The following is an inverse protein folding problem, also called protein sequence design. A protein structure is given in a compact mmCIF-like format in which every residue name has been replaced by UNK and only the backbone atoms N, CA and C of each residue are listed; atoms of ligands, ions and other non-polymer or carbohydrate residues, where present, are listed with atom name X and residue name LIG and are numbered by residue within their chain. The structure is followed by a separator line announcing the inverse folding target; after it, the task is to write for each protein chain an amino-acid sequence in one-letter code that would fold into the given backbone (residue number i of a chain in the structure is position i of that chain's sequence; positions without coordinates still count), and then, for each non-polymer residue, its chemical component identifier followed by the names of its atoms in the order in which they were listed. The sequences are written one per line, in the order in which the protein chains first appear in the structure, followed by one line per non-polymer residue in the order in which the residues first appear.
data_IF_022930971279
#
_entry.id   IF_022930971279
#
_cell.length_a   1.000
_cell.length_b   1.000
_cell.length_c   1.000
_cell.angle_alpha   90.00
_cell.angle_beta   90.00
_cell.angle_gamma   90.00
#
_symmetry.space_group_name_H-M   'P 1'
#
loop_
_entity.id
_entity.type
_entity.pdbx_description
1 polymer ?
2 non-polymer ?
3 non-polymer ?
4 non-polymer ?
5 water ?
#
# COMPACT_ATOMS: atom_id res chain seq x y z
N UNK A 4 16.95 15.93 3.38
CA UNK A 4 16.22 16.15 2.14
C UNK A 4 15.53 17.51 2.12
N UNK A 5 15.55 18.18 0.97
CA UNK A 5 15.14 19.57 0.89
C UNK A 5 13.65 19.72 1.21
N UNK A 6 12.78 19.03 0.46
CA UNK A 6 11.35 19.22 0.66
C UNK A 6 10.94 18.91 2.09
N UNK A 7 11.51 17.85 2.67
CA UNK A 7 11.26 17.56 4.08
C UNK A 7 11.73 18.71 4.97
N UNK A 8 12.92 19.26 4.69
CA UNK A 8 13.44 20.35 5.50
C UNK A 8 12.54 21.58 5.41
N UNK A 9 12.07 21.90 4.19
CA UNK A 9 11.12 22.98 4.03
C UNK A 9 9.84 22.70 4.78
N UNK A 10 9.32 21.48 4.66
CA UNK A 10 8.12 21.11 5.40
C UNK A 10 8.32 21.33 6.90
N UNK A 11 9.46 20.88 7.42
CA UNK A 11 9.76 21.06 8.83
C UNK A 11 9.71 22.53 9.24
N UNK A 12 10.30 23.41 8.41
CA UNK A 12 10.29 24.83 8.72
C UNK A 12 8.89 25.41 8.61
N UNK A 13 8.12 24.96 7.60
CA UNK A 13 6.74 25.40 7.47
C UNK A 13 5.93 25.04 8.72
N UNK A 14 6.11 23.83 9.25
CA UNK A 14 5.34 23.44 10.43
C UNK A 14 5.74 24.27 11.65
N UNK A 15 7.05 24.46 11.84
CA UNK A 15 7.53 25.19 13.01
C UNK A 15 7.07 26.64 12.97
N UNK A 16 7.34 27.33 11.85
CA UNK A 16 6.88 28.71 11.73
C UNK A 16 5.37 28.85 11.83
N UNK A 17 4.63 27.73 11.87
CA UNK A 17 3.19 27.77 12.10
C UNK A 17 2.83 27.27 13.50
N UNK A 18 3.81 27.16 14.38
CA UNK A 18 3.56 26.90 15.78
C UNK A 18 3.60 25.46 16.22
N UNK A 19 4.03 24.55 15.35
CA UNK A 19 4.10 23.12 15.69
C UNK A 19 5.49 22.82 16.23
N UNK A 20 5.55 22.37 17.44
CA UNK A 20 6.84 22.11 18.08
C UNK A 20 7.24 20.65 17.89
N UNK A 21 8.54 20.38 17.77
CA UNK A 21 8.99 18.98 17.72
C UNK A 21 8.83 18.32 19.08
N UNK A 22 8.43 17.04 19.05
CA UNK A 22 8.39 16.21 20.23
C UNK A 22 9.52 15.18 20.15
N UNK A 23 9.99 14.76 21.32
CA UNK A 23 11.02 13.75 21.43
C UNK A 23 10.40 12.47 21.97
N UNK A 24 10.66 11.35 21.30
CA UNK A 24 10.14 10.06 21.67
C UNK A 24 11.30 9.10 21.88
N UNK A 25 11.02 8.02 22.61
CA UNK A 25 12.02 7.03 22.94
C UNK A 25 11.55 5.64 22.57
N UNK A 26 12.52 4.76 22.38
CA UNK A 26 12.26 3.37 22.01
C UNK A 26 11.10 2.83 22.82
N UNK A 27 10.19 2.16 22.13
CA UNK A 27 9.05 1.41 22.65
C UNK A 27 7.84 2.29 22.94
N UNK A 28 7.93 3.61 22.80
CA UNK A 28 6.79 4.47 23.02
C UNK A 28 5.92 4.53 21.77
N UNK A 29 4.64 4.84 21.98
CA UNK A 29 3.68 4.95 20.88
C UNK A 29 3.36 6.42 20.61
N UNK A 30 3.74 6.89 19.42
CA UNK A 30 3.41 8.25 18.99
C UNK A 30 1.90 8.41 18.82
N UNK A 31 1.23 7.41 18.24
CA UNK A 31 -0.23 7.32 18.28
C UNK A 31 -0.57 5.85 18.46
N UNK A 32 -1.76 5.59 19.00
CA UNK A 32 -2.15 4.23 19.32
C UNK A 32 -3.53 3.94 18.76
N UNK A 33 -3.87 2.64 18.76
CA UNK A 33 -5.06 2.16 18.06
C UNK A 33 -6.35 2.41 18.83
N UNK A 34 -6.28 2.90 20.07
CA UNK A 34 -7.46 3.14 20.88
C UNK A 34 -7.79 4.62 20.99
N UNK A 35 -7.01 5.48 20.37
CA UNK A 35 -7.27 6.91 20.37
C UNK A 35 -8.25 7.25 19.27
N UNK A 36 -9.39 7.89 19.58
CA UNK A 36 -10.33 8.28 18.52
C UNK A 36 -9.88 9.51 17.73
N UNK A 37 -8.94 10.29 18.26
CA UNK A 37 -8.36 11.40 17.53
C UNK A 37 -7.34 10.86 16.53
N UNK A 38 -7.36 11.40 15.32
CA UNK A 38 -6.43 11.00 14.28
C UNK A 38 -5.43 12.12 14.04
N UNK A 39 -4.26 11.74 13.54
CA UNK A 39 -3.14 12.66 13.49
C UNK A 39 -2.39 12.55 12.17
N UNK A 40 -1.68 13.63 11.85
CA UNK A 40 -0.62 13.61 10.86
C UNK A 40 0.69 13.65 11.64
N UNK A 41 1.52 12.63 11.43
CA UNK A 41 2.82 12.54 12.08
C UNK A 41 3.86 12.88 11.04
N UNK A 42 4.61 13.97 11.26
CA UNK A 42 5.81 14.23 10.48
C UNK A 42 6.96 13.64 11.28
N UNK A 43 7.35 12.42 10.93
CA UNK A 43 8.48 11.75 11.58
C UNK A 43 9.75 12.39 11.05
N UNK A 44 10.41 13.21 11.86
CA UNK A 44 11.53 13.98 11.33
C UNK A 44 12.82 13.17 11.33
N UNK A 45 13.14 12.54 12.46
CA UNK A 45 14.36 11.74 12.61
C UNK A 45 14.05 10.54 13.49
N UNK A 46 14.55 9.39 13.09
CA UNK A 46 14.37 8.15 13.83
C UNK A 46 13.61 7.12 13.00
N UNK A 47 13.33 5.99 13.65
CA UNK A 47 12.69 4.86 12.99
C UNK A 47 11.50 4.39 13.83
N UNK A 48 10.38 4.19 13.17
CA UNK A 48 9.15 3.73 13.79
C UNK A 48 8.66 2.48 13.07
N UNK A 49 7.66 1.83 13.65
CA UNK A 49 6.95 0.76 12.95
C UNK A 49 5.46 0.87 13.25
N UNK A 50 4.66 0.64 12.23
CA UNK A 50 3.21 0.58 12.38
C UNK A 50 2.82 -0.81 12.87
N UNK A 51 2.00 -0.87 13.92
CA UNK A 51 1.65 -2.16 14.49
C UNK A 51 0.15 -2.25 14.69
N UNK A 52 -0.32 -3.49 14.80
CA UNK A 52 -1.72 -3.79 15.08
C UNK A 52 -1.77 -4.89 16.14
N UNK A 53 -2.45 -4.60 17.23
CA UNK A 53 -2.60 -5.55 18.30
C UNK A 53 -3.97 -6.20 18.15
N UNK A 54 -3.96 -7.50 18.05
CA UNK A 54 -5.15 -8.30 17.81
C UNK A 54 -6.02 -8.58 19.05
N UNK A 55 -7.11 -9.30 18.85
CA UNK A 55 -8.03 -9.63 19.91
C UNK A 55 -7.34 -10.34 21.07
N UNK A 56 -6.46 -11.29 20.77
CA UNK A 56 -5.77 -12.06 21.78
C UNK A 56 -4.43 -11.50 22.22
N UNK A 57 -4.09 -10.29 21.81
CA UNK A 57 -2.86 -9.68 22.24
C UNK A 57 -1.69 -9.92 21.35
N UNK A 58 -1.90 -10.57 20.24
CA UNK A 58 -0.83 -10.76 19.29
C UNK A 58 -0.46 -9.44 18.59
N UNK A 59 0.82 -9.14 18.49
CA UNK A 59 1.29 -7.90 17.88
C UNK A 59 1.76 -8.20 16.46
N UNK A 60 1.09 -7.59 15.48
CA UNK A 60 1.46 -7.71 14.08
C UNK A 60 2.21 -6.45 13.67
N UNK A 61 3.44 -6.61 13.15
CA UNK A 61 4.24 -5.50 12.67
C UNK A 61 4.05 -5.34 11.18
N UNK A 62 3.48 -4.23 10.75
CA UNK A 62 3.00 -4.12 9.38
C UNK A 62 3.90 -3.29 8.47
N UNK A 63 4.61 -2.32 9.01
CA UNK A 63 5.37 -1.40 8.17
C UNK A 63 6.39 -0.65 9.02
N UNK A 64 7.57 -0.45 8.46
CA UNK A 64 8.62 0.33 9.10
C UNK A 64 8.81 1.64 8.36
N UNK A 65 9.08 2.70 9.12
CA UNK A 65 9.29 4.02 8.55
C UNK A 65 10.51 4.66 9.17
N UNK A 66 11.22 5.47 8.39
CA UNK A 66 12.32 6.29 8.88
C UNK A 66 12.07 7.74 8.53
N UNK A 67 12.52 8.64 9.42
CA UNK A 67 12.46 10.06 9.10
C UNK A 67 13.47 10.43 8.03
N UNK A 68 13.09 11.38 7.17
CA UNK A 68 11.84 12.12 7.28
C UNK A 68 10.72 11.44 6.52
N UNK A 69 9.51 11.48 7.07
CA UNK A 69 8.37 10.86 6.41
C UNK A 69 7.09 11.33 7.08
N UNK A 70 5.98 11.17 6.35
CA UNK A 70 4.66 11.55 6.82
C UNK A 70 3.81 10.31 6.95
N UNK A 71 3.30 10.07 8.15
CA UNK A 71 2.36 8.99 8.45
C UNK A 71 1.09 9.65 8.95
N UNK A 72 -0.05 9.24 8.41
CA UNK A 72 -1.32 9.82 8.80
C UNK A 72 -2.25 8.71 9.25
N UNK A 73 -2.74 8.82 10.48
CA UNK A 73 -3.59 7.79 11.04
C UNK A 73 -5.05 7.95 10.63
N UNK A 74 -5.39 9.02 9.94
CA UNK A 74 -6.77 9.26 9.55
C UNK A 74 -6.87 9.85 8.16
N UNK A 75 -8.02 9.60 7.53
CA UNK A 75 -8.30 10.13 6.20
C UNK A 75 -8.31 11.65 6.24
N UNK A 76 -7.75 12.27 5.21
CA UNK A 76 -7.60 13.72 5.25
C UNK A 76 -8.97 14.38 5.24
N UNK A 77 -9.92 13.82 4.50
CA UNK A 77 -11.22 14.48 4.34
C UNK A 77 -12.10 14.26 5.57
N UNK A 78 -12.35 13.01 5.94
CA UNK A 78 -13.28 12.73 7.02
C UNK A 78 -12.63 12.83 8.40
N UNK A 79 -11.31 12.79 8.47
CA UNK A 79 -10.57 12.77 9.73
C UNK A 79 -10.82 11.50 10.53
N UNK A 80 -11.47 10.51 9.93
CA UNK A 80 -11.74 9.25 10.61
C UNK A 80 -10.63 8.25 10.32
N UNK A 81 -10.57 7.20 11.15
CA UNK A 81 -9.44 6.29 11.15
C UNK A 81 -9.31 5.52 9.84
N UNK A 82 -8.07 5.41 9.36
CA UNK A 82 -7.78 4.54 8.22
C UNK A 82 -7.55 3.10 8.66
N UNK A 83 -7.57 2.82 9.96
CA UNK A 83 -7.22 1.52 10.48
C UNK A 83 -6.78 1.65 11.92
N UNK A 84 -7.06 0.65 12.73
CA UNK A 84 -6.68 0.69 14.15
C UNK A 84 -5.23 0.26 14.26
N UNK A 85 -4.34 1.25 14.23
CA UNK A 85 -2.90 1.04 14.17
C UNK A 85 -2.21 1.88 15.24
N UNK A 86 -1.07 1.38 15.70
CA UNK A 86 -0.14 2.14 16.53
C UNK A 86 1.12 2.43 15.75
N UNK A 87 1.79 3.52 16.14
CA UNK A 87 3.08 3.90 15.57
C UNK A 87 4.10 3.83 16.70
N UNK A 88 4.98 2.83 16.65
CA UNK A 88 5.93 2.54 17.72
C UNK A 88 7.33 2.94 17.32
N UNK A 89 8.02 3.65 18.22
CA UNK A 89 9.41 4.03 18.01
C UNK A 89 10.31 2.83 18.27
N UNK A 90 11.16 2.52 17.30
CA UNK A 90 12.11 1.43 17.46
C UNK A 90 13.56 1.90 17.47
N UNK A 91 13.86 3.10 17.00
CA UNK A 91 15.17 3.69 17.26
C UNK A 91 15.26 4.07 18.74
N UNK A 92 16.48 4.43 19.18
CA UNK A 92 16.69 4.80 20.57
C UNK A 92 15.88 6.05 20.92
N UNK A 93 15.83 7.02 20.00
CA UNK A 93 14.92 8.14 20.14
C UNK A 93 14.46 8.56 18.75
N UNK A 94 13.45 9.40 18.72
CA UNK A 94 12.88 9.87 17.48
C UNK A 94 12.30 11.26 17.70
N UNK A 95 12.35 12.07 16.65
CA UNK A 95 11.76 13.39 16.65
C UNK A 95 10.60 13.43 15.67
N UNK A 96 9.44 13.84 16.15
CA UNK A 96 8.22 13.84 15.36
C UNK A 96 7.42 15.09 15.68
N UNK A 97 6.76 15.61 14.65
CA UNK A 97 5.74 16.64 14.81
C UNK A 97 4.38 15.96 14.69
N UNK A 98 3.53 16.21 15.68
CA UNK A 98 2.21 15.58 15.75
C UNK A 98 1.18 16.68 15.50
N UNK A 99 0.46 16.56 14.40
CA UNK A 99 -0.56 17.53 14.00
C UNK A 99 -1.91 16.82 13.95
N UNK A 100 -2.92 17.44 14.56
CA UNK A 100 -4.29 16.98 14.34
C UNK A 100 -4.65 17.14 12.86
N UNK A 101 -5.39 16.18 12.32
CA UNK A 101 -5.63 16.16 10.87
C UNK A 101 -6.30 17.44 10.42
N UNK A 102 -7.28 17.93 11.20
CA UNK A 102 -7.97 19.16 10.79
C UNK A 102 -6.99 20.32 10.68
N UNK A 103 -6.03 20.40 11.61
CA UNK A 103 -5.00 21.42 11.50
C UNK A 103 -4.11 21.18 10.28
N UNK A 104 -3.89 19.92 9.91
CA UNK A 104 -3.07 19.65 8.73
C UNK A 104 -3.76 20.17 7.47
N UNK A 105 -5.05 19.87 7.31
CA UNK A 105 -5.78 20.36 6.15
C UNK A 105 -5.59 21.85 5.98
N UNK A 106 -5.75 22.61 7.06
CA UNK A 106 -5.60 24.05 6.99
C UNK A 106 -4.18 24.42 6.60
N UNK A 107 -3.19 23.72 7.14
CA UNK A 107 -1.80 24.03 6.82
C UNK A 107 -1.49 23.75 5.35
N UNK A 108 -1.87 22.57 4.85
CA UNK A 108 -1.60 22.27 3.45
C UNK A 108 -2.44 23.12 2.51
N UNK A 109 -3.61 23.57 2.98
CA UNK A 109 -4.45 24.46 2.18
C UNK A 109 -3.73 25.76 1.86
N UNK A 110 -2.89 26.25 2.77
CA UNK A 110 -2.24 27.54 2.61
C UNK A 110 -0.96 27.46 1.78
N UNK A 111 -0.41 26.26 1.53
CA UNK A 111 0.81 26.15 0.73
C UNK A 111 0.80 24.81 0.00
N UNK A 112 0.47 24.85 -1.29
CA UNK A 112 0.32 23.63 -2.07
C UNK A 112 1.65 22.99 -2.41
N UNK A 113 2.78 23.68 -2.25
CA UNK A 113 4.06 23.01 -2.39
C UNK A 113 4.20 21.92 -1.34
N UNK A 114 3.76 22.20 -0.11
CA UNK A 114 3.76 21.21 0.96
C UNK A 114 2.64 20.19 0.79
N UNK A 115 1.50 20.61 0.25
CA UNK A 115 0.47 19.65 -0.13
C UNK A 115 1.03 18.62 -1.10
N UNK A 116 1.80 19.07 -2.10
CA UNK A 116 2.40 18.14 -3.06
C UNK A 116 3.35 17.19 -2.36
N UNK A 117 4.20 17.73 -1.46
CA UNK A 117 5.14 16.89 -0.74
C UNK A 117 4.42 15.77 0.02
N UNK A 118 3.33 16.10 0.69
CA UNK A 118 2.62 15.08 1.46
C UNK A 118 1.90 14.10 0.54
N UNK A 119 1.26 14.62 -0.51
CA UNK A 119 0.59 13.80 -1.51
C UNK A 119 1.55 12.77 -2.11
N UNK A 120 2.74 13.20 -2.52
CA UNK A 120 3.68 12.29 -3.16
C UNK A 120 4.24 11.28 -2.18
N UNK A 121 4.30 11.65 -0.88
CA UNK A 121 4.68 10.68 0.13
C UNK A 121 3.69 9.51 0.18
N UNK A 122 2.41 9.81 0.04
CA UNK A 122 1.39 8.80 -0.04
C UNK A 122 1.57 7.97 -1.31
N UNK A 123 1.89 8.62 -2.41
CA UNK A 123 2.12 7.91 -3.65
C UNK A 123 3.28 6.94 -3.52
N UNK A 124 4.33 7.35 -2.81
CA UNK A 124 5.44 6.45 -2.54
C UNK A 124 4.99 5.23 -1.75
N UNK A 125 4.14 5.44 -0.74
CA UNK A 125 3.66 4.31 0.06
C UNK A 125 2.83 3.36 -0.78
N UNK A 126 1.99 3.89 -1.67
CA UNK A 126 1.16 3.02 -2.50
C UNK A 126 2.04 2.16 -3.41
N UNK A 127 2.94 2.79 -4.16
CA UNK A 127 3.75 2.03 -5.10
C UNK A 127 4.72 1.11 -4.37
N UNK A 128 5.16 1.49 -3.17
CA UNK A 128 6.04 0.64 -2.40
C UNK A 128 5.35 -0.68 -2.05
N UNK A 129 4.13 -0.61 -1.53
CA UNK A 129 3.40 -1.83 -1.18
C UNK A 129 3.15 -2.70 -2.41
N UNK A 130 2.84 -2.07 -3.55
CA UNK A 130 2.69 -2.84 -4.78
C UNK A 130 4.00 -3.49 -5.17
N UNK A 131 5.11 -2.74 -5.09
CA UNK A 131 6.39 -3.29 -5.50
C UNK A 131 6.81 -4.47 -4.62
N UNK A 132 6.61 -4.38 -3.31
CA UNK A 132 6.99 -5.50 -2.46
C UNK A 132 6.05 -6.69 -2.65
N UNK A 133 4.75 -6.44 -2.86
CA UNK A 133 3.86 -7.54 -3.19
C UNK A 133 4.28 -8.20 -4.51
N UNK A 134 4.65 -7.38 -5.50
CA UNK A 134 5.15 -7.91 -6.76
C UNK A 134 6.36 -8.82 -6.54
N UNK A 135 7.29 -8.40 -5.69
CA UNK A 135 8.50 -9.19 -5.49
C UNK A 135 8.22 -10.44 -4.65
N UNK A 136 7.36 -10.31 -3.64
CA UNK A 136 7.02 -11.48 -2.82
C UNK A 136 6.25 -12.50 -3.62
N UNK A 137 5.43 -12.07 -4.57
CA UNK A 137 4.65 -13.00 -5.38
C UNK A 137 5.55 -13.80 -6.32
N UNK A 138 6.65 -13.20 -6.78
CA UNK A 138 7.51 -13.88 -7.74
C UNK A 138 8.51 -14.79 -7.02
N UNK A 139 9.20 -14.26 -6.01
CA UNK A 139 10.30 -14.98 -5.39
C UNK A 139 10.06 -15.32 -3.93
N UNK A 140 8.86 -15.11 -3.41
CA UNK A 140 8.56 -15.52 -2.06
C UNK A 140 9.35 -14.74 -1.02
N UNK A 141 9.58 -15.37 0.13
CA UNK A 141 10.29 -14.71 1.21
C UNK A 141 11.69 -14.26 0.80
N UNK A 142 12.28 -14.89 -0.22
CA UNK A 142 13.60 -14.47 -0.67
C UNK A 142 13.53 -13.08 -1.32
N UNK A 143 12.58 -12.90 -2.25
CA UNK A 143 12.33 -11.58 -2.77
C UNK A 143 12.07 -10.56 -1.68
N UNK A 144 11.26 -10.94 -0.69
CA UNK A 144 10.95 -10.01 0.41
C UNK A 144 12.19 -9.68 1.20
N UNK A 145 12.98 -10.69 1.57
CA UNK A 145 14.17 -10.43 2.36
C UNK A 145 15.22 -9.71 1.53
N UNK A 146 15.35 -10.10 0.25
CA UNK A 146 16.24 -9.35 -0.64
C UNK A 146 15.80 -7.90 -0.74
N UNK A 147 14.49 -7.65 -0.84
CA UNK A 147 14.00 -6.30 -0.89
C UNK A 147 14.38 -5.48 0.33
N UNK A 148 14.13 -6.01 1.51
CA UNK A 148 14.43 -5.27 2.72
C UNK A 148 15.90 -4.98 2.85
N UNK A 149 16.72 -5.95 2.53
CA UNK A 149 18.16 -5.75 2.53
C UNK A 149 18.57 -4.68 1.53
N UNK A 150 17.95 -4.70 0.34
CA UNK A 150 18.26 -3.70 -0.68
C UNK A 150 17.93 -2.31 -0.18
N UNK A 151 16.72 -2.13 0.36
CA UNK A 151 16.31 -0.84 0.90
C UNK A 151 17.26 -0.39 2.00
N UNK A 152 17.56 -1.30 2.92
CA UNK A 152 18.50 -0.97 4.00
C UNK A 152 19.87 -0.63 3.43
N UNK A 153 20.28 -1.30 2.35
CA UNK A 153 21.57 -1.02 1.74
C UNK A 153 21.60 0.35 1.10
N UNK A 154 20.52 0.73 0.40
CA UNK A 154 20.47 2.04 -0.23
C UNK A 154 20.45 3.16 0.81
N UNK A 155 19.71 2.95 1.89
CA UNK A 155 19.46 4.01 2.86
C UNK A 155 20.59 4.10 3.88
N UNK A 156 21.09 2.96 4.33
CA UNK A 156 22.07 2.93 5.41
C UNK A 156 23.42 2.36 4.98
N UNK A 157 23.59 2.04 3.70
CA UNK A 157 24.82 1.41 3.27
C UNK A 157 26.00 2.36 3.31
N UNK A 158 27.16 1.79 3.62
CA UNK A 158 28.45 2.47 3.56
C UNK A 158 29.43 1.50 2.93
N UNK A 159 29.92 1.81 1.73
CA UNK A 159 30.86 0.88 1.09
C UNK A 159 32.14 0.79 1.91
N UNK A 160 32.61 -0.44 2.10
CA UNK A 160 33.87 -0.71 2.79
C UNK A 160 34.61 -1.75 1.98
N UNK A 161 35.85 -2.10 2.36
CA UNK A 161 36.55 -3.20 1.67
C UNK A 161 35.90 -4.56 1.90
N UNK A 162 34.97 -4.67 2.86
CA UNK A 162 34.24 -5.90 3.13
C UNK A 162 32.87 -5.93 2.46
N UNK A 163 32.53 -4.89 1.72
CA UNK A 163 31.23 -4.76 1.07
C UNK A 163 30.48 -3.54 1.57
N UNK A 164 29.23 -3.42 1.13
CA UNK A 164 28.38 -2.32 1.58
C UNK A 164 27.90 -2.64 2.98
N UNK A 165 28.39 -1.88 3.96
CA UNK A 165 28.02 -2.10 5.36
C UNK A 165 26.68 -1.43 5.67
N UNK A 166 25.75 -2.21 6.22
CA UNK A 166 24.45 -1.68 6.62
C UNK A 166 24.63 -1.06 8.00
N UNK A 167 24.83 0.26 8.02
CA UNK A 167 25.17 1.00 9.24
C UNK A 167 23.89 1.36 9.99
N UNK A 168 23.31 0.33 10.60
CA UNK A 168 22.04 0.46 11.29
C UNK A 168 22.09 -0.38 12.56
N UNK A 169 21.93 0.26 13.71
CA UNK A 169 21.99 -0.45 14.97
C UNK A 169 20.65 -1.09 15.29
N UNK A 170 20.68 -2.04 16.21
CA UNK A 170 19.49 -2.81 16.59
C UNK A 170 18.88 -3.54 15.40
N UNK A 171 19.68 -3.85 14.37
CA UNK A 171 19.18 -4.58 13.21
C UNK A 171 19.17 -6.06 13.57
N UNK A 172 18.18 -6.43 14.37
CA UNK A 172 18.01 -7.83 14.77
C UNK A 172 17.47 -8.65 13.61
N UNK A 173 17.70 -9.97 13.68
CA UNK A 173 17.20 -10.85 12.63
C UNK A 173 15.69 -10.86 12.61
N UNK A 174 15.05 -10.99 13.77
CA UNK A 174 13.59 -10.93 13.81
C UNK A 174 13.08 -9.53 13.47
N UNK A 175 13.83 -8.49 13.88
CA UNK A 175 13.49 -7.15 13.44
C UNK A 175 13.60 -7.05 11.92
N UNK A 176 14.64 -7.64 11.32
CA UNK A 176 14.68 -7.74 9.87
C UNK A 176 13.59 -8.65 9.34
N UNK A 177 13.25 -9.70 10.09
CA UNK A 177 12.17 -10.58 9.68
C UNK A 177 10.84 -9.86 9.65
N UNK A 178 10.52 -9.16 10.74
CA UNK A 178 9.26 -8.41 10.79
C UNK A 178 9.16 -7.44 9.62
N UNK A 179 10.25 -6.72 9.34
CA UNK A 179 10.20 -5.68 8.30
C UNK A 179 10.02 -6.25 6.91
N UNK A 180 10.25 -7.56 6.71
CA UNK A 180 10.00 -8.21 5.43
C UNK A 180 8.67 -8.95 5.40
N UNK A 181 8.04 -9.18 6.56
CA UNK A 181 6.78 -9.88 6.61
C UNK A 181 6.89 -11.33 7.05
N UNK A 182 7.76 -11.59 8.03
CA UNK A 182 8.10 -12.95 8.46
C UNK A 182 8.10 -12.95 9.99
N UNK A 183 7.10 -13.59 10.59
CA UNK A 183 6.97 -13.58 12.05
C UNK A 183 7.84 -14.64 12.70
N UNK A 184 7.65 -15.91 12.33
CA UNK A 184 8.45 -17.00 12.87
C UNK A 184 9.86 -16.90 12.31
N UNK A 185 10.83 -16.62 13.16
CA UNK A 185 12.18 -16.37 12.65
C UNK A 185 12.87 -17.66 12.20
N UNK A 186 12.15 -18.77 12.02
CA UNK A 186 12.72 -19.90 11.28
C UNK A 186 13.13 -19.46 9.89
N UNK A 187 12.24 -18.77 9.18
CA UNK A 187 12.46 -18.48 7.77
C UNK A 187 13.53 -17.41 7.57
N UNK A 188 13.60 -16.43 8.47
CA UNK A 188 14.62 -15.39 8.36
C UNK A 188 16.01 -16.00 8.39
N UNK A 189 16.31 -16.78 9.44
CA UNK A 189 17.63 -17.37 9.57
C UNK A 189 17.99 -18.23 8.36
N UNK A 190 17.00 -18.94 7.80
CA UNK A 190 17.24 -19.78 6.64
C UNK A 190 17.60 -18.95 5.42
N UNK A 191 16.78 -17.94 5.10
CA UNK A 191 17.07 -17.14 3.92
C UNK A 191 18.43 -16.48 4.05
N UNK A 192 18.73 -15.97 5.24
CA UNK A 192 20.04 -15.37 5.50
C UNK A 192 21.14 -16.38 5.26
N UNK A 193 20.89 -17.66 5.55
CA UNK A 193 21.89 -18.69 5.33
C UNK A 193 22.12 -18.96 3.86
N UNK A 194 21.04 -18.98 3.06
CA UNK A 194 21.23 -19.10 1.62
C UNK A 194 22.03 -17.92 1.06
N UNK A 195 21.73 -16.71 1.54
CA UNK A 195 22.43 -15.53 1.03
C UNK A 195 23.88 -15.51 1.50
N UNK A 196 24.16 -16.00 2.72
CA UNK A 196 25.54 -16.15 3.15
C UNK A 196 26.27 -17.20 2.32
N UNK A 197 25.61 -18.33 2.08
CA UNK A 197 26.23 -19.43 1.33
C UNK A 197 26.55 -19.02 -0.09
N UNK A 198 25.67 -18.26 -0.73
CA UNK A 198 25.89 -17.74 -2.06
C UNK A 198 26.66 -16.42 -2.04
N UNK A 199 27.21 -16.04 -0.89
CA UNK A 199 28.15 -14.93 -0.75
C UNK A 199 27.52 -13.59 -1.16
N UNK A 200 26.20 -13.47 -1.04
CA UNK A 200 25.53 -12.19 -1.23
C UNK A 200 25.80 -11.26 -0.07
N UNK A 201 25.86 -11.81 1.15
CA UNK A 201 26.03 -11.02 2.36
C UNK A 201 27.01 -11.74 3.28
N UNK A 202 27.59 -10.98 4.21
CA UNK A 202 28.25 -11.52 5.38
C UNK A 202 27.78 -10.74 6.59
N UNK A 203 27.90 -11.38 7.73
CA UNK A 203 27.56 -10.77 8.97
C UNK A 203 28.87 -10.74 9.75
N UNK A 204 29.45 -9.58 9.94
CA UNK A 204 30.67 -9.39 10.67
C UNK A 204 30.46 -8.18 11.55
N UNK A 205 31.19 -8.11 12.66
CA UNK A 205 31.06 -7.06 13.66
C UNK A 205 29.58 -7.17 14.07
N UNK A 206 28.73 -6.14 14.06
CA UNK A 206 27.36 -6.38 14.37
C UNK A 206 26.45 -6.17 13.16
N UNK A 207 27.02 -5.95 11.98
CA UNK A 207 26.25 -5.59 10.78
C UNK A 207 26.29 -6.47 9.57
N UNK A 208 25.28 -6.38 8.72
CA UNK A 208 25.34 -7.10 7.47
C UNK A 208 26.19 -6.29 6.49
N UNK A 209 27.03 -6.98 5.74
CA UNK A 209 27.78 -6.40 4.65
C UNK A 209 27.27 -7.01 3.36
N UNK A 210 26.80 -6.18 2.44
CA UNK A 210 26.34 -6.66 1.15
C UNK A 210 27.55 -6.78 0.23
N UNK A 211 27.76 -7.97 -0.30
CA UNK A 211 28.86 -8.28 -1.19
C UNK A 211 28.41 -8.46 -2.63
N UNK A 212 27.11 -8.56 -2.88
CA UNK A 212 26.58 -8.75 -4.24
C UNK A 212 25.27 -7.99 -4.35
N UNK A 213 25.36 -6.68 -4.53
CA UNK A 213 24.17 -5.88 -4.72
C UNK A 213 23.36 -6.38 -5.92
N UNK A 214 24.05 -6.83 -6.98
CA UNK A 214 23.36 -7.29 -8.17
C UNK A 214 22.40 -8.42 -7.86
N UNK A 215 22.78 -9.32 -6.95
CA UNK A 215 21.91 -10.42 -6.58
C UNK A 215 20.65 -9.90 -5.90
N UNK A 216 20.79 -8.97 -4.97
CA UNK A 216 19.63 -8.38 -4.30
C UNK A 216 18.69 -7.74 -5.32
N UNK A 217 19.25 -6.89 -6.20
CA UNK A 217 18.45 -6.25 -7.24
C UNK A 217 17.79 -7.28 -8.15
N UNK A 218 18.42 -8.44 -8.33
CA UNK A 218 17.87 -9.44 -9.22
C UNK A 218 16.63 -10.12 -8.63
N UNK A 219 16.59 -10.30 -7.31
CA UNK A 219 15.44 -10.97 -6.70
C UNK A 219 14.46 -10.01 -6.06
N UNK A 220 14.78 -8.73 -5.96
CA UNK A 220 13.81 -7.68 -5.59
C UNK A 220 13.78 -6.65 -6.70
N UNK A 221 13.48 -7.06 -7.94
CA UNK A 221 13.60 -6.11 -9.07
C UNK A 221 12.55 -5.00 -9.03
N UNK A 222 11.33 -5.30 -8.58
CA UNK A 222 10.30 -4.27 -8.56
C UNK A 222 10.56 -3.25 -7.45
N UNK A 223 11.14 -3.68 -6.33
CA UNK A 223 11.53 -2.72 -5.30
C UNK A 223 12.77 -1.93 -5.72
N UNK A 224 13.68 -2.53 -6.48
CA UNK A 224 14.80 -1.77 -7.03
C UNK A 224 14.28 -0.67 -7.95
N UNK A 225 13.33 -1.02 -8.83
CA UNK A 225 12.70 -0.03 -9.69
C UNK A 225 11.95 1.02 -8.89
N UNK A 226 11.27 0.60 -7.82
CA UNK A 226 10.57 1.56 -6.98
C UNK A 226 11.55 2.59 -6.42
N UNK A 227 12.71 2.14 -5.94
CA UNK A 227 13.70 3.06 -5.38
C UNK A 227 14.29 3.96 -6.45
N UNK A 228 14.49 3.44 -7.66
CA UNK A 228 15.01 4.24 -8.76
C UNK A 228 14.02 5.33 -9.17
N UNK A 229 12.73 5.01 -9.14
CA UNK A 229 11.71 5.99 -9.53
C UNK A 229 11.36 6.93 -8.39
N UNK A 230 11.40 6.45 -7.15
CA UNK A 230 10.96 7.23 -6.01
C UNK A 230 12.10 8.02 -5.37
N UNK A 231 13.31 7.47 -5.39
CA UNK A 231 14.47 8.07 -4.71
C UNK A 231 15.69 7.94 -5.61
N UNK A 232 15.62 8.46 -6.84
CA UNK A 232 16.73 8.25 -7.79
C UNK A 232 18.08 8.70 -7.27
N UNK A 233 18.12 9.81 -6.52
CA UNK A 233 19.39 10.32 -6.02
C UNK A 233 19.99 9.37 -4.99
N UNK A 234 19.17 8.63 -4.26
CA UNK A 234 19.72 7.64 -3.33
C UNK A 234 20.08 6.36 -4.08
N UNK A 235 19.16 5.88 -4.92
CA UNK A 235 19.49 4.75 -5.78
C UNK A 235 20.82 4.95 -6.50
N UNK A 236 21.05 6.17 -7.01
CA UNK A 236 22.20 6.39 -7.86
C UNK A 236 23.53 6.36 -7.14
N UNK A 237 23.54 6.65 -5.85
CA UNK A 237 24.80 6.68 -5.11
C UNK A 237 25.47 5.30 -5.12
N UNK A 238 24.69 4.22 -5.17
CA UNK A 238 25.25 2.88 -5.19
C UNK A 238 25.11 2.19 -6.54
N UNK A 239 24.62 2.87 -7.56
CA UNK A 239 24.50 2.31 -8.89
C UNK A 239 25.37 3.09 -9.85
N UNK B 4 -21.76 7.02 -4.77
CA UNK B 4 -20.73 7.71 -4.00
C UNK B 4 -20.65 9.20 -4.42
N UNK B 5 -20.76 10.06 -3.40
CA UNK B 5 -21.05 11.48 -3.63
C UNK B 5 -19.81 12.29 -4.00
N UNK B 6 -18.70 12.08 -3.28
CA UNK B 6 -17.49 12.80 -3.65
C UNK B 6 -17.07 12.47 -5.07
N UNK B 7 -17.26 11.22 -5.48
CA UNK B 7 -16.90 10.81 -6.84
C UNK B 7 -17.77 11.53 -7.86
N UNK B 8 -19.08 11.58 -7.63
CA UNK B 8 -19.98 12.28 -8.54
C UNK B 8 -19.58 13.74 -8.69
N UNK B 9 -19.35 14.42 -7.56
CA UNK B 9 -18.91 15.81 -7.61
C UNK B 9 -17.59 15.94 -8.36
N UNK B 10 -16.68 14.98 -8.18
CA UNK B 10 -15.42 14.99 -8.93
C UNK B 10 -15.67 14.84 -10.42
N UNK B 11 -16.53 13.89 -10.79
CA UNK B 11 -16.90 13.71 -12.20
C UNK B 11 -17.45 15.01 -12.78
N UNK B 12 -18.38 15.64 -12.07
CA UNK B 12 -18.93 16.90 -12.54
C UNK B 12 -17.85 17.96 -12.64
N UNK B 13 -16.92 17.98 -11.68
CA UNK B 13 -15.84 18.96 -11.72
C UNK B 13 -14.95 18.76 -12.93
N UNK B 14 -14.69 17.50 -13.29
CA UNK B 14 -13.88 17.23 -14.47
C UNK B 14 -14.60 17.68 -15.74
N UNK B 15 -15.88 17.34 -15.87
CA UNK B 15 -16.61 17.67 -17.09
C UNK B 15 -16.71 19.18 -17.27
N UNK B 16 -16.99 19.92 -16.19
CA UNK B 16 -17.09 21.37 -16.31
C UNK B 16 -15.77 21.97 -16.81
N UNK B 17 -14.65 21.29 -16.55
CA UNK B 17 -13.34 21.77 -16.98
C UNK B 17 -12.88 21.13 -18.28
N UNK B 18 -13.80 20.55 -19.05
CA UNK B 18 -13.51 20.06 -20.37
C UNK B 18 -13.07 18.61 -20.44
N UNK B 19 -12.80 17.98 -19.31
CA UNK B 19 -12.32 16.61 -19.35
C UNK B 19 -13.46 15.68 -19.78
N UNK B 20 -13.25 14.97 -20.88
CA UNK B 20 -14.30 14.15 -21.47
C UNK B 20 -13.98 12.68 -21.29
N UNK B 21 -14.94 11.86 -20.86
CA UNK B 21 -14.65 10.45 -20.60
C UNK B 21 -14.52 9.65 -21.88
N UNK B 22 -13.83 8.52 -21.75
CA UNK B 22 -13.66 7.55 -22.82
C UNK B 22 -14.07 6.18 -22.32
N UNK B 23 -14.79 5.44 -23.16
CA UNK B 23 -15.14 4.07 -22.84
C UNK B 23 -14.10 3.14 -23.43
N UNK B 24 -13.49 2.33 -22.57
CA UNK B 24 -12.58 1.27 -22.99
C UNK B 24 -13.32 -0.06 -22.95
N UNK B 25 -12.80 -1.03 -23.69
CA UNK B 25 -13.33 -2.39 -23.61
C UNK B 25 -12.31 -3.32 -23.00
N UNK B 26 -12.79 -4.51 -22.61
CA UNK B 26 -11.97 -5.50 -21.95
C UNK B 26 -10.65 -5.70 -22.68
N UNK B 27 -9.55 -5.81 -21.90
CA UNK B 27 -8.20 -6.10 -22.33
C UNK B 27 -7.49 -4.87 -22.87
N UNK B 28 -8.18 -3.74 -23.00
CA UNK B 28 -7.51 -2.49 -23.35
C UNK B 28 -6.71 -1.98 -22.17
N UNK B 29 -5.64 -1.25 -22.48
CA UNK B 29 -4.80 -0.65 -21.46
C UNK B 29 -5.12 0.84 -21.41
N UNK B 30 -5.68 1.29 -20.28
CA UNK B 30 -5.96 2.70 -20.08
C UNK B 30 -4.66 3.49 -19.96
N UNK B 31 -3.68 2.95 -19.24
CA UNK B 31 -2.30 3.38 -19.35
C UNK B 31 -1.43 2.12 -19.32
N UNK B 32 -0.18 2.25 -19.77
CA UNK B 32 0.70 1.11 -19.91
C UNK B 32 2.10 1.46 -19.43
N UNK B 33 2.88 0.41 -19.14
CA UNK B 33 4.19 0.55 -18.51
C UNK B 33 5.26 1.04 -19.47
N UNK B 34 4.93 1.21 -20.76
CA UNK B 34 5.91 1.62 -21.77
C UNK B 34 5.74 3.07 -22.20
N UNK B 35 4.77 3.78 -21.63
CA UNK B 35 4.43 5.14 -22.04
C UNK B 35 5.27 6.13 -21.26
N UNK B 36 6.04 7.01 -21.92
CA UNK B 36 6.79 8.02 -21.16
C UNK B 36 5.90 9.05 -20.47
N UNK B 37 4.69 9.25 -20.91
CA UNK B 37 3.80 10.19 -20.30
C UNK B 37 2.99 9.54 -19.19
N UNK B 38 2.81 10.23 -18.09
CA UNK B 38 2.04 9.68 -16.99
C UNK B 38 0.70 10.38 -16.88
N UNK B 39 -0.23 9.71 -16.21
CA UNK B 39 -1.63 10.11 -16.25
C UNK B 39 -2.26 9.93 -14.87
N UNK B 40 -3.31 10.71 -14.63
CA UNK B 40 -4.23 10.47 -13.53
C UNK B 40 -5.52 9.93 -14.13
N UNK B 41 -5.92 8.74 -13.70
CA UNK B 41 -7.10 8.07 -14.22
C UNK B 41 -8.20 8.16 -13.17
N UNK B 42 -9.29 8.82 -13.52
CA UNK B 42 -10.52 8.75 -12.73
C UNK B 42 -11.37 7.66 -13.37
N UNK B 43 -11.36 6.48 -12.78
CA UNK B 43 -12.14 5.34 -13.27
C UNK B 43 -13.56 5.49 -12.74
N UNK B 44 -14.47 5.98 -13.58
CA UNK B 44 -15.82 6.27 -13.10
C UNK B 44 -16.63 4.99 -12.96
N UNK B 45 -16.53 4.07 -13.93
CA UNK B 45 -17.35 2.88 -13.95
C UNK B 45 -16.55 1.74 -14.53
N UNK B 46 -16.65 0.58 -13.90
CA UNK B 46 -16.09 -0.64 -14.45
C UNK B 46 -15.06 -1.25 -13.53
N UNK B 47 -14.42 -2.30 -14.04
CA UNK B 47 -13.41 -3.04 -13.29
C UNK B 47 -12.13 -3.07 -14.11
N UNK B 48 -11.02 -2.77 -13.46
CA UNK B 48 -9.71 -2.80 -14.07
C UNK B 48 -8.76 -3.57 -13.14
N UNK B 49 -7.62 -3.96 -13.68
CA UNK B 49 -6.55 -4.54 -12.88
C UNK B 49 -5.26 -3.80 -13.17
N UNK B 50 -4.44 -3.67 -12.14
CA UNK B 50 -3.10 -3.13 -12.29
C UNK B 50 -2.15 -4.29 -12.50
N UNK B 51 -1.41 -4.26 -13.60
CA UNK B 51 -0.50 -5.34 -13.92
C UNK B 51 0.91 -4.81 -14.12
N UNK B 52 1.87 -5.71 -13.95
CA UNK B 52 3.27 -5.49 -14.29
C UNK B 52 3.72 -6.66 -15.14
N UNK B 53 4.36 -6.37 -16.26
CA UNK B 53 4.94 -7.40 -17.12
C UNK B 53 6.42 -7.47 -16.80
N UNK B 54 6.82 -8.52 -16.10
CA UNK B 54 8.21 -8.69 -15.67
C UNK B 54 9.12 -8.91 -16.88
N UNK B 55 10.43 -8.87 -16.61
CA UNK B 55 11.42 -9.16 -17.63
C UNK B 55 11.24 -10.57 -18.18
N UNK B 56 10.72 -11.48 -17.36
CA UNK B 56 10.46 -12.85 -17.80
C UNK B 56 9.38 -12.90 -18.87
N UNK B 57 8.66 -11.81 -19.09
CA UNK B 57 7.41 -11.87 -19.82
C UNK B 57 6.21 -12.27 -18.99
N UNK B 58 6.43 -12.58 -17.71
CA UNK B 58 5.35 -12.95 -16.82
C UNK B 58 4.48 -11.73 -16.52
N UNK B 59 3.17 -11.93 -16.53
CA UNK B 59 2.18 -10.90 -16.23
C UNK B 59 1.68 -11.13 -14.82
N UNK B 60 1.94 -10.18 -13.92
CA UNK B 60 1.51 -10.30 -12.54
C UNK B 60 0.36 -9.33 -12.28
N UNK B 61 -0.70 -9.84 -11.67
CA UNK B 61 -1.84 -9.03 -11.26
C UNK B 61 -1.57 -8.50 -9.86
N UNK B 62 -1.45 -7.18 -9.76
CA UNK B 62 -1.05 -6.54 -8.51
C UNK B 62 -2.22 -5.96 -7.74
N UNK B 63 -3.24 -5.46 -8.43
CA UNK B 63 -4.34 -4.77 -7.77
C UNK B 63 -5.53 -4.76 -8.70
N UNK B 64 -6.72 -4.78 -8.12
CA UNK B 64 -7.98 -4.62 -8.85
C UNK B 64 -8.62 -3.32 -8.39
N UNK B 65 -9.14 -2.56 -9.34
CA UNK B 65 -9.84 -1.31 -9.06
C UNK B 65 -11.23 -1.37 -9.65
N UNK B 66 -12.20 -0.87 -8.90
CA UNK B 66 -13.57 -0.72 -9.37
C UNK B 66 -13.95 0.75 -9.31
N UNK B 67 -14.67 1.23 -10.34
CA UNK B 67 -15.17 2.59 -10.30
C UNK B 67 -16.24 2.74 -9.22
N UNK B 68 -16.31 3.94 -8.64
CA UNK B 68 -15.45 5.07 -8.96
C UNK B 68 -14.15 5.00 -8.16
N UNK B 69 -13.04 5.37 -8.78
CA UNK B 69 -11.77 5.39 -8.09
C UNK B 69 -10.76 6.15 -8.95
N UNK B 70 -9.64 6.50 -8.34
CA UNK B 70 -8.57 7.26 -8.98
C UNK B 70 -7.29 6.45 -8.92
N UNK B 71 -6.62 6.32 -10.05
CA UNK B 71 -5.35 5.62 -10.18
C UNK B 71 -4.39 6.56 -10.88
N UNK B 72 -3.28 6.91 -10.23
CA UNK B 72 -2.32 7.86 -10.77
C UNK B 72 -1.02 7.16 -11.14
N UNK B 73 -0.68 7.20 -12.42
CA UNK B 73 0.51 6.51 -12.91
C UNK B 73 1.79 7.28 -12.65
N UNK B 74 1.71 8.50 -12.15
CA UNK B 74 2.90 9.31 -11.95
C UNK B 74 2.80 10.20 -10.75
N UNK B 75 3.96 10.56 -10.23
CA UNK B 75 4.04 11.44 -9.07
C UNK B 75 3.50 12.81 -9.43
N UNK B 76 2.74 13.39 -8.51
CA UNK B 76 2.02 14.62 -8.81
C UNK B 76 2.99 15.77 -9.06
N UNK B 77 4.10 15.79 -8.33
CA UNK B 77 5.06 16.89 -8.47
C UNK B 77 5.98 16.67 -9.68
N UNK B 78 6.67 15.54 -9.70
CA UNK B 78 7.68 15.30 -10.72
C UNK B 78 7.10 14.82 -12.04
N UNK B 79 5.90 14.27 -12.02
CA UNK B 79 5.24 13.76 -13.21
C UNK B 79 5.97 12.56 -13.82
N UNK B 80 6.87 11.95 -13.07
CA UNK B 80 7.55 10.74 -13.50
C UNK B 80 6.86 9.53 -12.91
N UNK B 81 7.16 8.37 -13.50
CA UNK B 81 6.42 7.16 -13.17
C UNK B 81 6.60 6.77 -11.71
N UNK B 82 5.52 6.26 -11.10
CA UNK B 82 5.61 5.65 -9.79
C UNK B 82 5.96 4.16 -9.88
N UNK B 83 6.07 3.63 -11.08
CA UNK B 83 6.23 2.20 -11.30
C UNK B 83 5.79 1.84 -12.70
N UNK B 84 6.41 0.82 -13.27
CA UNK B 84 6.10 0.38 -14.64
C UNK B 84 4.90 -0.54 -14.57
N UNK B 85 3.71 0.06 -14.61
CA UNK B 85 2.45 -0.64 -14.47
C UNK B 85 1.54 -0.39 -15.66
N UNK B 86 0.64 -1.33 -15.88
CA UNK B 86 -0.45 -1.22 -16.83
C UNK B 86 -1.77 -1.24 -16.08
N UNK B 87 -2.76 -0.53 -16.60
CA UNK B 87 -4.12 -0.56 -16.07
C UNK B 87 -5.00 -1.17 -17.14
N UNK B 88 -5.43 -2.41 -16.92
CA UNK B 88 -6.10 -3.21 -17.93
C UNK B 88 -7.57 -3.40 -17.56
N UNK B 89 -8.45 -3.24 -18.54
CA UNK B 89 -9.88 -3.40 -18.30
C UNK B 89 -10.22 -4.88 -18.31
N UNK B 90 -10.89 -5.33 -17.26
CA UNK B 90 -11.37 -6.71 -17.21
C UNK B 90 -12.89 -6.81 -17.25
N UNK B 91 -13.62 -5.73 -17.00
CA UNK B 91 -15.04 -5.67 -17.32
C UNK B 91 -15.19 -5.50 -18.82
N UNK B 92 -16.38 -5.80 -19.36
CA UNK B 92 -16.58 -5.72 -20.79
C UNK B 92 -16.34 -4.30 -21.25
N UNK B 93 -16.84 -3.35 -20.48
CA UNK B 93 -16.55 -1.95 -20.74
C UNK B 93 -16.17 -1.24 -19.45
N UNK B 94 -15.53 -0.08 -19.60
CA UNK B 94 -15.19 0.76 -18.47
C UNK B 94 -15.14 2.21 -18.91
N UNK B 95 -15.63 3.10 -18.05
CA UNK B 95 -15.64 4.53 -18.30
C UNK B 95 -14.59 5.20 -17.42
N UNK B 96 -13.70 5.97 -18.05
CA UNK B 96 -12.57 6.54 -17.35
C UNK B 96 -12.29 7.92 -17.92
N UNK B 97 -11.91 8.84 -17.05
CA UNK B 97 -11.42 10.15 -17.46
C UNK B 97 -9.90 10.11 -17.37
N UNK B 98 -9.24 10.45 -18.48
CA UNK B 98 -7.80 10.32 -18.61
C UNK B 98 -7.21 11.73 -18.60
N UNK B 99 -6.44 12.04 -17.56
CA UNK B 99 -5.88 13.37 -17.36
C UNK B 99 -4.36 13.25 -17.36
N UNK B 100 -3.71 13.98 -18.26
CA UNK B 100 -2.26 14.14 -18.16
C UNK B 100 -1.94 14.76 -16.81
N UNK B 101 -0.91 14.24 -16.14
CA UNK B 101 -0.66 14.64 -14.77
C UNK B 101 -0.26 16.10 -14.66
N UNK B 102 0.28 16.69 -15.73
CA UNK B 102 0.49 18.14 -15.75
C UNK B 102 -0.81 18.87 -15.48
N UNK B 103 -1.90 18.45 -16.14
CA UNK B 103 -3.16 19.15 -16.00
C UNK B 103 -3.79 18.89 -14.64
N UNK B 104 -3.57 17.72 -14.06
CA UNK B 104 -4.19 17.41 -12.77
C UNK B 104 -3.77 18.40 -11.70
N UNK B 105 -2.49 18.79 -11.69
CA UNK B 105 -2.03 19.74 -10.67
C UNK B 105 -2.89 21.01 -10.67
N UNK B 106 -3.16 21.56 -11.85
CA UNK B 106 -3.95 22.79 -11.93
C UNK B 106 -5.41 22.53 -11.58
N UNK B 107 -5.96 21.41 -12.03
CA UNK B 107 -7.33 21.06 -11.67
C UNK B 107 -7.50 20.99 -10.15
N UNK B 108 -6.55 20.35 -9.48
CA UNK B 108 -6.68 20.13 -8.04
C UNK B 108 -6.42 21.40 -7.24
N UNK B 109 -5.52 22.26 -7.72
CA UNK B 109 -5.23 23.49 -6.99
C UNK B 109 -6.44 24.40 -6.92
N UNK B 110 -7.27 24.41 -7.96
CA UNK B 110 -8.40 25.32 -8.01
C UNK B 110 -9.46 24.96 -6.98
N UNK B 111 -9.68 23.67 -6.75
CA UNK B 111 -10.68 23.20 -5.78
C UNK B 111 -10.04 22.13 -4.91
N UNK B 112 -9.78 22.47 -3.64
CA UNK B 112 -9.11 21.55 -2.75
C UNK B 112 -10.03 20.43 -2.27
N UNK B 113 -11.35 20.64 -2.29
CA UNK B 113 -12.25 19.56 -1.92
C UNK B 113 -12.01 18.32 -2.77
N UNK B 114 -11.68 18.53 -4.05
CA UNK B 114 -11.37 17.41 -4.92
C UNK B 114 -9.92 16.97 -4.77
N UNK B 115 -9.02 17.90 -4.45
CA UNK B 115 -7.68 17.51 -4.02
C UNK B 115 -7.75 16.50 -2.87
N UNK B 116 -8.57 16.82 -1.85
CA UNK B 116 -8.70 15.91 -0.72
C UNK B 116 -9.33 14.59 -1.13
N UNK B 117 -10.25 14.62 -2.08
CA UNK B 117 -10.83 13.39 -2.59
C UNK B 117 -9.76 12.50 -3.20
N UNK B 118 -8.92 13.05 -4.08
CA UNK B 118 -7.87 12.24 -4.68
C UNK B 118 -6.87 11.78 -3.62
N UNK B 119 -6.47 12.71 -2.74
CA UNK B 119 -5.60 12.38 -1.62
C UNK B 119 -6.12 11.19 -0.84
N UNK B 120 -7.41 11.18 -0.52
CA UNK B 120 -7.93 10.10 0.30
C UNK B 120 -8.01 8.78 -0.48
N UNK B 121 -8.07 8.80 -1.81
CA UNK B 121 -8.01 7.51 -2.52
C UNK B 121 -6.65 6.85 -2.31
N UNK B 122 -5.59 7.65 -2.27
CA UNK B 122 -4.27 7.11 -1.97
C UNK B 122 -4.23 6.49 -0.58
N UNK B 123 -4.81 7.17 0.41
CA UNK B 123 -4.83 6.63 1.75
C UNK B 123 -5.61 5.33 1.79
N UNK B 124 -6.69 5.24 1.03
CA UNK B 124 -7.44 3.99 0.96
C UNK B 124 -6.58 2.86 0.44
N UNK B 125 -5.76 3.13 -0.57
CA UNK B 125 -4.89 2.08 -1.12
C UNK B 125 -3.84 1.66 -0.10
N UNK B 126 -3.22 2.62 0.57
CA UNK B 126 -2.18 2.32 1.54
C UNK B 126 -2.75 1.44 2.65
N UNK B 127 -3.87 1.87 3.25
CA UNK B 127 -4.45 1.12 4.35
C UNK B 127 -4.93 -0.26 3.89
N UNK B 128 -5.51 -0.32 2.69
CA UNK B 128 -5.95 -1.58 2.11
C UNK B 128 -4.81 -2.59 2.05
N UNK B 129 -3.66 -2.17 1.51
CA UNK B 129 -2.53 -3.08 1.40
C UNK B 129 -2.06 -3.56 2.77
N UNK B 130 -2.02 -2.64 3.75
CA UNK B 130 -1.62 -3.04 5.09
C UNK B 130 -2.65 -3.99 5.73
N UNK B 131 -3.94 -3.79 5.45
CA UNK B 131 -4.94 -4.68 6.01
C UNK B 131 -4.79 -6.10 5.47
N UNK B 132 -4.59 -6.24 4.16
CA UNK B 132 -4.38 -7.56 3.56
C UNK B 132 -3.12 -8.22 4.10
N UNK B 133 -2.05 -7.45 4.23
CA UNK B 133 -0.81 -7.97 4.78
C UNK B 133 -0.99 -8.43 6.21
N UNK B 134 -1.80 -7.72 6.99
CA UNK B 134 -2.04 -8.14 8.37
C UNK B 134 -2.75 -9.49 8.40
N UNK B 135 -3.79 -9.66 7.58
CA UNK B 135 -4.55 -10.90 7.59
C UNK B 135 -3.69 -12.07 7.11
N UNK B 136 -2.92 -11.86 6.04
CA UNK B 136 -2.06 -12.92 5.52
C UNK B 136 -0.99 -13.32 6.54
N UNK B 137 -0.46 -12.36 7.29
CA UNK B 137 0.62 -12.68 8.23
C UNK B 137 0.09 -13.44 9.44
N UNK B 138 -1.17 -13.23 9.81
CA UNK B 138 -1.74 -13.96 10.93
C UNK B 138 -2.24 -15.33 10.48
N UNK B 139 -3.00 -15.36 9.38
CA UNK B 139 -3.74 -16.57 9.00
C UNK B 139 -3.27 -17.15 7.68
N UNK B 140 -2.06 -16.79 7.23
CA UNK B 140 -1.53 -17.35 6.01
C UNK B 140 -2.51 -17.22 4.85
N UNK B 141 -2.45 -18.23 4.03
CA UNK B 141 -3.25 -18.32 2.85
C UNK B 141 -4.70 -18.37 3.21
N UNK B 142 -5.06 -18.87 4.37
CA UNK B 142 -6.45 -18.88 4.75
C UNK B 142 -6.96 -17.46 4.87
N UNK B 143 -6.21 -16.58 5.51
CA UNK B 143 -6.61 -15.20 5.65
C UNK B 143 -6.67 -14.54 4.31
N UNK B 144 -5.71 -14.84 3.48
CA UNK B 144 -5.66 -14.28 2.18
C UNK B 144 -6.85 -14.70 1.34
N UNK B 145 -7.23 -15.96 1.38
CA UNK B 145 -8.37 -16.42 0.61
C UNK B 145 -9.62 -15.82 1.15
N UNK B 146 -9.69 -15.80 2.47
CA UNK B 146 -10.85 -15.30 3.13
C UNK B 146 -10.97 -13.84 2.80
N UNK B 147 -9.84 -13.16 2.73
CA UNK B 147 -9.86 -11.74 2.40
C UNK B 147 -10.55 -11.46 1.09
N UNK B 148 -10.11 -12.11 0.01
CA UNK B 148 -10.66 -11.75 -1.29
C UNK B 148 -12.06 -12.33 -1.49
N UNK B 149 -12.41 -13.44 -0.83
CA UNK B 149 -13.81 -13.83 -0.77
C UNK B 149 -14.65 -12.77 -0.07
N UNK B 150 -14.08 -12.16 0.99
CA UNK B 150 -14.78 -11.06 1.66
C UNK B 150 -14.98 -9.88 0.72
N UNK B 151 -13.96 -9.55 -0.07
CA UNK B 151 -14.09 -8.45 -1.02
C UNK B 151 -15.20 -8.72 -2.01
N UNK B 152 -15.19 -9.90 -2.64
CA UNK B 152 -16.25 -10.25 -3.57
C UNK B 152 -17.61 -10.20 -2.88
N UNK B 153 -17.68 -10.66 -1.63
CA UNK B 153 -18.96 -10.67 -0.93
C UNK B 153 -19.47 -9.25 -0.72
N UNK B 154 -18.60 -8.32 -0.34
CA UNK B 154 -19.04 -6.97 -0.01
C UNK B 154 -19.34 -6.18 -1.28
N UNK B 155 -18.45 -6.21 -2.26
CA UNK B 155 -18.59 -5.38 -3.44
C UNK B 155 -19.74 -5.89 -4.30
N UNK B 156 -19.93 -7.20 -4.36
CA UNK B 156 -20.88 -7.79 -5.31
C UNK B 156 -21.84 -8.76 -4.62
N UNK B 157 -22.28 -8.42 -3.41
CA UNK B 157 -23.14 -9.30 -2.62
C UNK B 157 -24.57 -8.79 -2.55
N UNK B 158 -25.52 -9.69 -2.81
CA UNK B 158 -26.94 -9.35 -2.77
C UNK B 158 -27.60 -10.22 -1.70
N UNK B 159 -28.37 -9.71 -0.77
CA UNK B 159 -28.93 -10.66 0.15
C UNK B 159 -29.97 -11.52 -0.59
N UNK B 160 -29.78 -12.83 -0.59
CA UNK B 160 -30.71 -13.70 -1.25
C UNK B 160 -31.18 -14.73 -0.22
N UNK B 161 -32.17 -15.55 -0.56
CA UNK B 161 -32.65 -16.59 0.35
C UNK B 161 -31.63 -17.64 0.69
N UNK B 162 -30.72 -17.89 -0.25
CA UNK B 162 -29.67 -18.84 -0.17
C UNK B 162 -28.32 -18.27 0.32
N UNK B 163 -28.32 -17.08 0.86
CA UNK B 163 -27.11 -16.49 1.31
C UNK B 163 -26.79 -15.35 0.42
N UNK B 164 -25.56 -14.92 0.50
CA UNK B 164 -25.17 -13.85 -0.31
C UNK B 164 -24.70 -14.39 -1.58
N UNK B 165 -25.54 -14.21 -2.58
CA UNK B 165 -25.19 -14.60 -3.91
C UNK B 165 -24.09 -13.68 -4.36
N UNK B 166 -23.03 -14.19 -4.95
CA UNK B 166 -22.00 -13.32 -5.41
C UNK B 166 -22.60 -12.85 -6.74
N UNK B 167 -23.10 -11.61 -6.78
CA UNK B 167 -23.81 -11.12 -7.96
C UNK B 167 -22.96 -10.60 -9.08
N UNK B 168 -21.64 -10.56 -8.90
CA UNK B 168 -20.74 -10.11 -9.95
C UNK B 168 -20.86 -11.07 -11.10
N UNK B 169 -20.86 -10.56 -12.35
CA UNK B 169 -21.03 -11.38 -13.53
C UNK B 169 -19.94 -12.40 -13.48
N UNK B 170 -20.33 -13.65 -13.64
CA UNK B 170 -19.35 -14.71 -13.58
C UNK B 170 -18.41 -14.74 -14.80
N UNK B 171 -18.66 -13.89 -15.75
CA UNK B 171 -17.73 -13.72 -16.84
C UNK B 171 -16.44 -13.18 -16.25
N UNK B 172 -16.53 -12.16 -15.38
CA UNK B 172 -15.33 -11.62 -14.81
C UNK B 172 -14.91 -12.36 -13.53
N UNK B 173 -15.74 -13.26 -13.01
CA UNK B 173 -15.27 -13.97 -11.81
C UNK B 173 -13.99 -14.74 -12.11
N UNK B 174 -13.87 -15.27 -13.32
CA UNK B 174 -12.71 -16.05 -13.67
C UNK B 174 -11.43 -15.27 -13.52
N UNK B 175 -11.42 -13.99 -13.84
CA UNK B 175 -10.18 -13.23 -13.82
C UNK B 175 -9.41 -13.42 -12.52
N UNK B 176 -10.17 -13.32 -11.44
CA UNK B 176 -9.67 -13.48 -10.08
C UNK B 176 -9.30 -14.92 -9.70
N UNK B 177 -10.11 -15.87 -10.16
CA UNK B 177 -9.91 -17.27 -9.98
C UNK B 177 -11.05 -18.21 -10.26
N UNK B 186 -2.35 -25.36 -6.53
CA UNK B 186 -1.77 -24.87 -5.30
C UNK B 186 -2.57 -25.46 -4.13
N UNK B 187 -2.31 -24.94 -2.93
CA UNK B 187 -3.02 -25.29 -1.70
C UNK B 187 -4.41 -24.66 -1.62
N UNK B 188 -4.69 -23.76 -2.56
CA UNK B 188 -5.94 -23.07 -2.62
C UNK B 188 -7.11 -24.02 -2.82
N UNK B 189 -6.96 -25.09 -3.59
CA UNK B 189 -8.05 -26.01 -3.79
C UNK B 189 -8.43 -26.65 -2.47
N UNK B 190 -7.42 -27.03 -1.70
CA UNK B 190 -7.68 -27.61 -0.42
C UNK B 190 -8.35 -26.59 0.49
N UNK B 191 -7.91 -25.34 0.46
CA UNK B 191 -8.54 -24.34 1.30
C UNK B 191 -10.01 -24.15 0.91
N UNK B 192 -10.31 -24.15 -0.36
CA UNK B 192 -11.67 -24.01 -0.79
C UNK B 192 -12.51 -25.17 -0.33
N UNK B 193 -11.97 -26.37 -0.43
CA UNK B 193 -12.76 -27.52 -0.03
C UNK B 193 -13.09 -27.44 1.43
N UNK B 194 -12.13 -27.12 2.26
CA UNK B 194 -12.49 -26.96 3.67
C UNK B 194 -13.52 -25.85 3.86
N UNK B 195 -13.54 -24.83 2.98
CA UNK B 195 -14.53 -23.77 3.05
C UNK B 195 -15.92 -24.34 2.80
N UNK B 196 -16.17 -24.85 1.59
CA UNK B 196 -17.45 -25.48 1.29
C UNK B 196 -17.69 -26.67 2.20
N UNK B 197 -16.65 -27.45 2.49
CA UNK B 197 -16.79 -28.53 3.46
C UNK B 197 -17.39 -28.00 4.75
N UNK B 198 -16.85 -26.90 5.26
CA UNK B 198 -17.37 -26.30 6.48
C UNK B 198 -18.49 -25.29 6.21
N UNK B 199 -19.17 -25.38 5.07
CA UNK B 199 -20.45 -24.70 4.91
C UNK B 199 -20.29 -23.20 4.64
N UNK B 200 -19.06 -22.68 4.61
CA UNK B 200 -18.88 -21.24 4.44
C UNK B 200 -19.51 -20.78 3.13
N UNK B 201 -19.13 -21.45 2.07
CA UNK B 201 -19.63 -21.15 0.76
C UNK B 201 -20.32 -22.38 0.25
N UNK B 202 -21.43 -22.23 -0.46
CA UNK B 202 -22.17 -23.37 -0.94
C UNK B 202 -22.10 -23.51 -2.44
N UNK B 203 -21.76 -24.68 -2.95
CA UNK B 203 -21.75 -24.90 -4.38
C UNK B 203 -23.24 -25.16 -4.59
N UNK B 204 -23.86 -24.24 -5.34
CA UNK B 204 -25.27 -24.29 -5.70
C UNK B 204 -25.43 -24.00 -7.20
N UNK B 205 -25.15 -24.99 -8.04
CA UNK B 205 -25.29 -24.87 -9.50
C UNK B 205 -24.56 -23.72 -10.20
N UNK B 206 -23.27 -23.54 -9.90
CA UNK B 206 -22.42 -22.51 -10.53
C UNK B 206 -22.95 -21.09 -10.38
N UNK B 207 -23.49 -20.82 -9.19
CA UNK B 207 -24.03 -19.56 -8.82
C UNK B 207 -23.56 -19.31 -7.36
N UNK B 208 -22.31 -19.63 -7.02
CA UNK B 208 -21.86 -19.81 -5.62
C UNK B 208 -22.38 -18.78 -4.62
N UNK B 209 -22.68 -19.22 -3.40
CA UNK B 209 -23.23 -18.35 -2.38
C UNK B 209 -22.35 -18.33 -1.12
N UNK B 210 -22.26 -17.20 -0.44
CA UNK B 210 -21.49 -17.15 0.77
C UNK B 210 -22.52 -17.42 1.84
N UNK B 211 -22.35 -18.46 2.62
CA UNK B 211 -23.29 -18.75 3.63
C UNK B 211 -22.85 -18.44 5.03
N UNK B 212 -21.61 -18.02 5.19
CA UNK B 212 -21.13 -17.74 6.50
C UNK B 212 -20.16 -16.62 6.49
N UNK B 213 -20.68 -15.41 6.49
CA UNK B 213 -19.88 -14.22 6.47
C UNK B 213 -19.01 -14.12 7.71
N UNK B 214 -19.52 -14.55 8.85
CA UNK B 214 -18.76 -14.48 10.10
C UNK B 214 -17.45 -15.24 9.99
N UNK B 215 -17.44 -16.37 9.29
CA UNK B 215 -16.20 -17.14 9.13
C UNK B 215 -15.18 -16.32 8.34
N UNK B 216 -15.59 -15.73 7.23
CA UNK B 216 -14.68 -14.91 6.45
C UNK B 216 -14.18 -13.72 7.27
N UNK B 217 -15.08 -13.11 8.01
CA UNK B 217 -14.77 -11.99 8.85
C UNK B 217 -13.78 -12.36 9.91
N UNK B 218 -13.86 -13.59 10.39
CA UNK B 218 -13.02 -14.05 11.48
C UNK B 218 -11.57 -14.22 11.03
N UNK B 219 -11.36 -14.70 9.80
CA UNK B 219 -10.03 -14.96 9.29
C UNK B 219 -9.49 -13.85 8.40
N UNK B 220 -10.32 -12.87 8.07
CA UNK B 220 -9.89 -11.65 7.37
C UNK B 220 -10.28 -10.43 8.20
N UNK B 221 -9.84 -10.37 9.46
CA UNK B 221 -10.39 -9.33 10.36
C UNK B 221 -9.93 -7.92 10.02
N UNK B 222 -8.66 -7.73 9.67
CA UNK B 222 -8.19 -6.38 9.37
C UNK B 222 -8.75 -5.88 8.05
N UNK B 223 -9.01 -6.78 7.09
CA UNK B 223 -9.69 -6.36 5.87
C UNK B 223 -11.15 -6.04 6.12
N UNK B 224 -11.80 -6.79 7.01
CA UNK B 224 -13.18 -6.44 7.37
C UNK B 224 -13.21 -5.06 8.03
N UNK B 225 -12.25 -4.78 8.91
CA UNK B 225 -12.15 -3.46 9.52
C UNK B 225 -11.91 -2.40 8.46
N UNK B 226 -11.09 -2.70 7.46
CA UNK B 226 -10.83 -1.72 6.41
C UNK B 226 -12.10 -1.37 5.64
N UNK B 227 -12.94 -2.37 5.36
CA UNK B 227 -14.20 -2.08 4.69
C UNK B 227 -15.10 -1.20 5.56
N UNK B 228 -15.19 -1.52 6.84
CA UNK B 228 -15.99 -0.74 7.78
C UNK B 228 -15.51 0.72 7.80
N UNK B 229 -14.21 0.92 7.85
CA UNK B 229 -13.66 2.26 8.00
C UNK B 229 -13.60 3.01 6.67
N UNK B 230 -13.38 2.31 5.57
CA UNK B 230 -13.18 2.95 4.27
C UNK B 230 -14.40 2.90 3.37
N UNK B 231 -15.27 1.91 3.55
CA UNK B 231 -16.43 1.72 2.67
C UNK B 231 -17.66 1.46 3.53
N UNK B 232 -18.00 2.38 4.43
CA UNK B 232 -19.03 2.05 5.44
C UNK B 232 -20.39 1.74 4.86
N UNK B 233 -20.80 2.38 3.76
CA UNK B 233 -22.09 2.05 3.16
C UNK B 233 -22.07 0.61 2.63
N UNK B 234 -20.99 0.23 1.95
CA UNK B 234 -20.86 -1.13 1.44
C UNK B 234 -20.82 -2.15 2.57
N UNK B 235 -20.06 -1.85 3.63
CA UNK B 235 -19.94 -2.77 4.76
C UNK B 235 -21.26 -2.94 5.47
N UNK B 236 -22.10 -1.91 5.48
CA UNK B 236 -23.35 -1.96 6.23
C UNK B 236 -24.32 -3.00 5.69
N UNK B 237 -24.34 -3.22 4.38
CA UNK B 237 -25.43 -3.96 3.79
C UNK B 237 -25.49 -5.41 4.30
N UNK B 238 -24.33 -6.02 4.50
CA UNK B 238 -24.26 -7.42 4.91
C UNK B 238 -23.91 -7.59 6.38
N UNK B 239 -24.11 -6.58 7.19
CA UNK B 239 -23.79 -6.61 8.61
C UNK B 239 -24.93 -5.98 9.40
#
# INVERSE_FOLDING_TARGET
GAMNAQAEEFKKYLETNGIKPKQFHKKELIFNQWDPQEYCIFLYDGITKLTSISENGTIMNLQYYKGAFVIMSGFIDTETSVGYYNLEVISEQATAYVIKINELKELLSKNLTHFFYVFQTLQKQVSYSLAKFNDFSINGKLGSICGQLLILTYVYGKETPDGIKITLDNLTMQELGYSSGIAHSSAVSRIISKLKQEKVIVYKNSCFYVQNLDYLKRYAPKLDEWFYLACPATWGKLN
GAMNAQAEEFKKYLETNGIKPKQFHKKELIFNQWDPQEYCIFLYDGITKLTSISENGTIMNLQYYKGAFVIMSGFIDTETSVGYYNLEVISEQATAYVIKINELKELLSKNLTHFFYVFQTLQKQVSYSLAKFNDFSINGKLGSICGQLLILTYVYGKETPDGIKITLDNLTMQELGYSSGIAHSSAVSRIISKLKQEKVIVYKNSCFYVQNLDYLKRYAPKLDEWFYLACPATWGKLN
#
